data_IF_492868619760
#
_entry.id   IF_492868619760
#
_cell.length_a   1.000
_cell.length_b   1.000
_cell.length_c   1.000
_cell.angle_alpha   90.00
_cell.angle_beta   90.00
_cell.angle_gamma   90.00
#
_symmetry.space_group_name_H-M   'P 1'
#
loop_
_entity.id
_entity.type
_entity.pdbx_description
1 polymer ?
#
# COMPACT_ATOMS: atom_id res chain seq x y z
N UNK A 1 6.41 -8.34 9.63
CA UNK A 1 4.92 -8.26 8.96
C UNK A 1 5.09 -6.77 8.43
N UNK A 2 5.36 -5.70 8.56
CA UNK A 2 6.47 -4.97 7.83
C UNK A 2 6.92 -5.18 6.74
N UNK A 3 7.31 -6.16 6.07
CA UNK A 3 7.91 -6.72 5.33
C UNK A 3 7.41 -6.69 3.73
N UNK A 4 5.91 -6.60 3.90
CA UNK A 4 4.75 -6.40 2.64
C UNK A 4 4.68 -5.32 2.24
N UNK A 5 4.61 -4.25 3.06
CA UNK A 5 4.50 -2.91 2.61
C UNK A 5 5.90 -2.10 2.35
N UNK A 6 6.71 -2.80 3.00
CA UNK A 6 8.11 -2.70 2.24
C UNK A 6 8.72 -3.38 1.24
N UNK A 7 8.82 -4.84 0.79
CA UNK A 7 8.79 -4.90 -0.06
C UNK A 7 8.60 -4.44 -1.49
N UNK A 8 7.10 -4.09 -1.18
CA UNK A 8 5.62 -3.43 -2.23
C UNK A 8 6.48 -2.12 -2.61
N UNK A 9 7.44 -1.75 -1.83
CA UNK A 9 7.92 0.05 -1.43
C UNK A 9 9.12 -0.19 -2.55
N UNK A 10 9.51 -1.69 -2.25
CA UNK A 10 11.55 -1.40 -2.56
C UNK A 10 11.41 -1.60 -3.99
N UNK A 11 10.20 -2.63 -4.17
CA UNK A 11 9.85 -3.09 -5.71
C UNK A 11 9.62 -2.13 -6.70
N UNK A 12 8.74 -1.21 -6.30
CA UNK A 12 7.98 -0.09 -6.50
C UNK A 12 8.88 1.24 -6.90
N UNK A 13 10.50 1.50 -5.77
CA UNK A 13 11.58 2.79 -5.90
C UNK A 13 12.22 1.82 -7.07
N UNK A 14 12.60 0.69 -6.92
CA UNK A 14 13.60 0.40 -7.84
C UNK A 14 13.29 0.51 -9.50
N UNK A 15 12.00 0.03 -9.41
CA UNK A 15 11.00 -0.66 -11.26
C UNK A 15 9.80 0.31 -11.16
N UNK A 16 9.67 1.19 -11.03
CA UNK A 16 8.08 1.79 -10.79
C UNK A 16 7.47 1.23 -11.88
N UNK A 17 7.80 1.19 -13.33
CA UNK A 17 7.74 0.65 -14.53
C UNK A 17 6.28 -0.45 -14.24
N UNK A 18 6.81 -1.56 -13.08
CA UNK A 18 6.41 -2.76 -12.13
C UNK A 18 5.06 -1.85 -11.61
N UNK A 19 5.46 -1.17 -11.47
CA UNK A 19 3.66 -0.82 -10.36
C UNK A 19 1.94 -0.33 -11.04
N UNK A 20 2.61 0.05 -12.49
CA UNK A 20 1.85 -0.45 -13.45
C UNK A 20 1.07 -1.16 -13.54
N UNK A 21 1.90 -2.28 -14.36
CA UNK A 21 1.86 -3.76 -14.07
C UNK A 21 1.11 -4.35 -12.94
N UNK A 22 1.67 -3.90 -11.97
CA UNK A 22 1.16 -4.93 -11.01
C UNK A 22 -0.32 -4.60 -10.79
N UNK A 23 -0.92 -3.59 -11.12
CA UNK A 23 -2.83 -2.72 -10.43
C UNK A 23 -3.18 -2.98 -12.06
N UNK A 24 -2.53 -3.40 -12.88
CA UNK A 24 -3.27 -3.51 -14.51
C UNK A 24 -3.44 -1.94 -14.87
N UNK A 25 -3.00 -0.67 -14.28
CA UNK A 25 -2.89 0.56 -14.58
C UNK A 25 -2.07 0.71 -16.27
N UNK A 26 -2.84 1.41 -17.54
CA UNK A 26 -2.34 1.79 -18.39
C UNK A 26 -1.62 3.06 -18.66
N UNK A 27 -0.13 2.46 -18.58
CA UNK A 27 0.62 3.37 -18.65
C UNK A 27 0.30 4.34 -20.02
N UNK A 28 0.55 6.18 -19.97
CA UNK A 28 0.71 6.72 -21.21
C UNK A 28 1.73 5.96 -22.21
N UNK A 29 1.64 5.69 -23.37
CA UNK A 29 2.24 5.38 -24.37
C UNK A 29 2.35 5.92 -25.55
N UNK A 30 2.98 5.62 -26.60
CA UNK A 30 3.46 6.52 -27.78
C UNK A 30 4.33 7.77 -27.68
N UNK A 31 5.08 7.72 -28.73
CA UNK A 31 6.15 9.11 -29.27
C UNK A 31 5.80 10.67 -28.79
N UNK A 32 4.17 10.84 -29.21
CA UNK A 32 3.75 11.97 -28.83
C UNK A 32 4.46 12.54 -27.00
N UNK A 33 4.73 14.64 -27.53
CA UNK A 33 5.13 15.16 -26.02
C UNK A 33 4.02 14.92 -25.31
N UNK A 34 2.99 15.03 -24.81
CA UNK A 34 2.52 14.71 -24.47
C UNK A 34 2.09 13.69 -23.69
N UNK A 35 2.39 12.14 -24.50
CA UNK A 35 2.55 10.96 -23.79
C UNK A 35 3.79 10.88 -22.98
N UNK A 36 5.02 11.37 -23.37
CA UNK A 36 6.46 11.64 -22.86
C UNK A 36 5.91 12.23 -21.31
N UNK A 37 5.44 13.46 -21.19
CA UNK A 37 5.17 13.97 -20.08
C UNK A 37 4.47 13.37 -19.09
N UNK A 38 3.42 12.71 -20.19
CA UNK A 38 2.05 12.37 -19.29
C UNK A 38 2.78 11.06 -18.63
N UNK A 39 3.67 10.26 -18.98
CA UNK A 39 4.33 9.45 -18.33
C UNK A 39 5.35 9.41 -17.32
N UNK A 40 5.77 11.08 -17.67
CA UNK A 40 7.12 11.16 -16.28
C UNK A 40 6.08 11.58 -15.30
N UNK A 41 4.90 12.62 -15.38
CA UNK A 41 4.04 12.51 -14.17
C UNK A 41 3.72 11.08 -13.58
N UNK A 42 3.28 10.16 -14.59
CA UNK A 42 2.52 8.92 -13.80
C UNK A 42 3.34 8.27 -13.15
N UNK A 43 5.04 8.63 -13.28
CA UNK A 43 5.96 7.81 -13.21
C UNK A 43 5.96 8.42 -11.42
N UNK A 44 6.71 9.74 -11.94
CA UNK A 44 6.73 10.73 -9.52
C UNK A 44 5.65 10.41 -9.09
N UNK A 45 4.24 10.31 -9.59
CA UNK A 45 2.97 10.17 -8.70
C UNK A 45 3.06 8.48 -8.00
N UNK A 46 3.38 7.65 -8.89
CA UNK A 46 3.75 5.91 -8.21
C UNK A 46 5.35 6.42 -7.30
N UNK A 47 5.70 7.05 -7.54
CA UNK A 47 6.84 6.93 -6.45
C UNK A 47 6.61 7.58 -4.89
N UNK A 48 5.56 8.69 -4.92
CA UNK A 48 5.21 8.93 -4.49
C UNK A 48 4.30 8.27 -3.46
N UNK A 49 3.30 7.18 -4.11
CA UNK A 49 2.72 6.16 -3.81
C UNK A 49 3.61 5.42 -3.11
N UNK A 50 5.19 4.74 -3.68
CA UNK A 50 5.92 3.75 -2.86
C UNK A 50 6.28 4.21 -1.43
N UNK A 51 6.35 6.05 -1.95
CA UNK A 51 7.19 6.32 -0.29
C UNK A 51 6.24 6.27 1.10
N UNK A 52 4.71 6.05 0.50
CA UNK A 52 3.78 5.83 1.44
C UNK A 52 4.03 4.60 1.99
N UNK A 53 4.59 3.29 1.13
CA UNK A 53 4.14 1.94 1.32
C UNK A 53 5.81 1.87 2.76
N UNK A 54 7.35 2.89 2.03
CA UNK A 54 8.19 2.65 2.62
C UNK A 54 7.77 3.37 4.19
N UNK A 55 7.07 4.52 4.38
CA UNK A 55 6.46 4.79 5.68
C UNK A 55 6.13 3.99 6.38
N UNK A 56 5.20 3.18 5.76
CA UNK A 56 3.85 2.12 6.70
C UNK A 56 5.21 1.38 7.37
N UNK A 57 5.98 0.85 6.60
CA UNK A 57 7.39 0.35 6.77
C UNK A 57 7.78 0.41 8.25
N UNK A 58 8.08 1.10 8.01
CA UNK A 58 8.87 2.21 8.86
C UNK A 58 8.47 2.30 10.19
N UNK A 59 6.94 3.03 10.31
CA UNK A 59 6.18 2.93 11.33
C UNK A 59 6.03 1.76 12.08
N UNK A 60 5.61 0.65 11.07
CA UNK A 60 5.30 -0.62 12.15
C UNK A 60 6.64 -1.05 12.85
N UNK A 61 8.13 -0.13 12.25
CA UNK A 61 9.42 -1.09 12.69
C UNK A 61 9.37 -0.38 14.18
N UNK A 62 9.23 0.76 13.82
CA UNK A 62 9.19 2.05 14.94
C UNK A 62 8.54 1.50 16.00
N UNK A 63 7.19 1.30 15.89
CA UNK A 63 6.44 0.69 17.23
C UNK A 63 6.63 -0.50 17.24
N UNK A 64 7.04 -1.93 16.56
CA UNK A 64 8.04 -2.71 17.35
C UNK A 64 9.66 -3.02 17.76
N UNK A 65 9.87 -1.29 17.78
CA UNK A 65 11.01 -1.24 18.11
C UNK A 65 10.95 -0.85 19.58
N UNK A 66 9.94 0.19 19.52
CA UNK A 66 9.48 0.63 20.81
C UNK A 66 8.75 -0.41 22.20
N UNK A 67 8.15 -1.77 21.58
CA UNK A 67 7.67 -2.16 22.72
C UNK A 67 5.97 -2.34 22.63
N UNK A 68 5.60 -1.18 21.71
CA UNK A 68 4.17 -1.47 22.23
C UNK A 68 3.06 -2.20 20.69
N UNK A 69 2.71 -3.03 21.94
CA UNK A 69 2.03 -3.78 20.53
C UNK A 69 0.35 -3.03 20.52
N UNK A 70 0.20 -1.90 21.56
CA UNK A 70 -1.18 -0.95 21.25
C UNK A 70 -0.89 -0.13 19.91
N UNK A 71 0.39 0.62 19.88
CA UNK A 71 0.45 1.83 18.42
C UNK A 71 0.87 0.82 17.10
N UNK A 72 1.61 -0.41 17.73
CA UNK A 72 1.49 -1.17 16.24
C UNK A 72 0.16 -1.76 16.12
N UNK A 73 -0.68 -1.93 16.69
CA UNK A 73 -2.07 -2.34 16.02
C UNK A 73 -3.00 -1.15 15.83
N UNK A 74 -2.63 -0.07 16.17
CA UNK A 74 -3.27 1.02 15.76
C UNK A 74 -2.53 1.49 13.98
N UNK A 75 -1.64 1.47 13.99
CA UNK A 75 -0.80 1.63 12.69
C UNK A 75 -1.42 1.02 11.88
N UNK A 76 -1.67 -0.62 11.89
CA UNK A 76 -2.05 -1.54 11.35
C UNK A 76 -4.21 -0.52 10.94
N UNK A 77 -4.34 -0.78 11.77
CA UNK A 77 -5.73 -0.38 11.62
C UNK A 77 -5.78 1.29 10.42
N UNK A 78 -5.09 1.98 10.41
CA UNK A 78 -4.53 3.37 9.51
C UNK A 78 -4.24 2.55 8.67
N UNK A 79 -3.21 1.27 8.05
CA UNK A 79 -3.16 1.31 7.03
C UNK A 79 -4.19 0.21 6.28
N UNK A 80 -5.45 -0.21 7.13
CA UNK A 80 -6.52 -0.35 6.09
C UNK A 80 -7.50 0.14 5.67
N UNK A 81 -7.11 1.69 6.10
CA UNK A 81 -7.44 2.87 5.54
C UNK A 81 -7.10 2.68 4.16
N UNK A 82 -5.57 2.53 4.08
CA UNK A 82 -4.78 3.02 2.58
C UNK A 82 -5.35 1.83 1.77
N UNK A 83 -5.36 0.31 2.31
CA UNK A 83 -5.99 -0.17 1.37
C UNK A 83 -7.65 0.03 0.58
N UNK A 84 -8.56 0.48 1.38
CA UNK A 84 -9.42 1.21 1.09
C UNK A 84 -9.62 1.94 -0.08
N UNK A 85 -8.39 3.20 -0.35
CA UNK A 85 -8.43 4.06 -0.55
C UNK A 85 -7.71 4.08 -1.84
N UNK A 86 -6.51 3.03 -2.15
CA UNK A 86 -5.69 2.18 -3.16
C UNK A 86 -7.37 1.45 -3.95
N UNK A 87 -8.14 0.62 -3.05
CA UNK A 87 -9.02 0.23 -4.08
C UNK A 87 -9.99 0.90 -4.46
N UNK A 88 -10.57 1.45 -4.22
CA UNK A 88 -11.35 2.63 -4.80
C UNK A 88 -10.61 3.82 -5.21
N UNK A 89 -9.26 4.11 -5.70
CA UNK A 89 -8.84 4.56 -6.80
C UNK A 89 -8.64 3.79 -7.89
N UNK A 90 -8.25 2.90 -7.47
CA UNK A 90 -7.94 1.29 -8.67
C UNK A 90 -9.39 1.50 -9.47
N UNK A 91 -10.62 1.28 -8.80
CA UNK A 91 -11.59 1.05 -9.38
C UNK A 91 -12.20 2.20 -9.93
N UNK A 92 -11.91 3.35 -9.99
CA UNK A 92 -12.05 4.92 -10.42
C UNK A 92 -11.54 4.66 -11.72
N UNK A 93 -10.14 4.21 -11.72
CA UNK A 93 -8.99 4.24 -12.37
C UNK A 93 -9.49 3.35 -14.25
N UNK A 94 -9.76 2.26 -13.53
CA UNK A 94 -9.83 1.14 -14.91
C UNK A 94 -11.03 0.52 -14.77
N UNK A 95 -11.92 0.52 -13.39
CA UNK A 95 -13.45 0.09 -13.74
C UNK A 95 -13.42 -0.99 -13.12
N UNK A 96 -12.29 -1.67 -12.15
CA UNK A 96 -12.06 -2.80 -11.96
C UNK A 96 -10.66 -3.25 -10.94
N UNK A 97 -10.31 -4.41 -9.99
CA UNK A 97 -9.39 -4.85 -9.95
C UNK A 97 -8.91 -4.14 -8.11
N UNK A 98 -10.46 -3.45 -7.72
CA UNK A 98 -10.54 -3.27 -6.20
C UNK A 98 -10.18 -3.98 -5.02
N UNK A 99 -10.19 -5.07 -5.66
CA UNK A 99 -9.83 -6.34 -4.95
C UNK A 99 -8.29 -7.13 -4.44
N UNK A 100 -7.41 -6.47 -5.29
CA UNK A 100 -6.41 -6.48 -5.32
C UNK A 100 -6.10 -5.73 -3.93
N UNK A 101 -6.42 -4.99 -4.26
CA UNK A 101 -6.27 -4.26 -2.51
C UNK A 101 -6.73 -4.29 -1.18
N UNK A 102 -8.14 -4.44 -1.47
CA UNK A 102 -9.21 -4.46 -0.48
C UNK A 102 -9.05 -5.80 0.50
N UNK A 103 -9.02 -6.73 -0.22
CA UNK A 103 -8.47 -8.10 0.00
C UNK A 103 -7.47 -7.95 1.04
N UNK A 104 -6.77 -7.09 1.60
CA UNK A 104 -6.14 -6.80 2.74
C UNK A 104 -6.42 -6.03 3.78
N UNK A 105 -7.60 -5.62 3.90
CA UNK A 105 -8.58 -4.89 4.91
C UNK A 105 -8.29 -6.72 5.52
N UNK A 106 -9.49 -7.26 5.69
CA UNK A 106 -9.42 -8.43 6.75
C UNK A 106 -8.54 -9.20 7.28
N UNK A 107 -6.80 -9.11 6.35
CA UNK A 107 -6.04 -9.39 6.88
C UNK A 107 -5.15 -8.82 8.00
N UNK A 108 -5.17 -7.43 7.52
CA UNK A 108 -5.20 -6.55 8.60
C UNK A 108 -5.58 -5.79 9.90
N UNK A 109 -6.65 -5.73 9.77
CA UNK A 109 -8.02 -6.01 10.79
C UNK A 109 -7.90 -6.90 11.62
N UNK A 110 -7.61 -8.18 11.22
CA UNK A 110 -7.53 -9.33 12.06
C UNK A 110 -6.07 -9.18 12.79
N UNK A 111 -5.04 -8.99 11.94
CA UNK A 111 -3.91 -8.90 12.97
C UNK A 111 -3.92 -7.71 13.88
N UNK A 112 -4.62 -6.56 13.60
CA UNK A 112 -4.60 -5.06 14.73
C UNK A 112 -5.66 -5.88 15.58
N UNK A 113 -6.31 -6.64 15.22
CA UNK A 113 -6.88 -7.08 16.47
C UNK A 113 -6.48 -8.18 17.70
N UNK A 114 -5.42 -8.48 16.98
CA UNK A 114 -4.84 -9.62 17.69
C UNK A 114 -3.30 -8.73 18.42
N UNK A 115 -3.21 -7.68 18.35
CA UNK A 115 -1.93 -6.92 18.35
C UNK A 115 -3.01 -5.88 19.55
N UNK A 116 -4.24 -5.82 19.62
CA UNK A 116 -5.11 -5.26 20.53
C UNK A 116 -5.68 -5.68 21.61
N UNK A 117 -5.56 -7.16 21.39
CA UNK A 117 -6.21 -8.21 22.24
C UNK A 117 -7.72 -8.45 22.05
N UNK A 118 -8.08 -8.45 20.65
CA UNK A 118 -9.30 -8.22 20.54
C UNK A 118 -9.62 -10.07 20.41
N UNK A 119 -8.68 -10.04 20.60
CA UNK A 119 -9.35 -11.95 20.73
C UNK A 119 -8.34 -12.70 22.63
N UNK A 120 -7.80 -11.66 22.95
CA UNK A 120 -7.22 -12.08 24.31
C UNK A 120 -8.39 -12.77 25.77
N UNK A 121 -9.55 -13.07 25.21
CA UNK A 121 -10.61 -13.93 25.64
C UNK A 121 -10.97 -15.20 25.13
N UNK A 122 -10.14 -15.19 24.14
CA UNK A 122 -10.48 -16.52 23.19
C UNK A 122 -9.59 -17.47 23.13
N UNK A 123 -8.69 -17.19 23.64
CA UNK A 123 -7.17 -18.23 23.52
C UNK A 123 -6.75 -18.63 25.49
#
# INVERSE_FOLDING_TARGET
MSLFPLTLGLIGLINPANGFRLFNFPPPSGPSPSAVEGRKLATNLLLFWVSRDLYMAATCLAAYAGGSRTTMGLTYLAGAGVAICDGWMSHRQIGKDAWKHTMWVPVVVTMAGGLLGWFDRWV
#
